data_IF_057742834133
#
_entry.id   IF_057742834133
#
_cell.length_a   1.000
_cell.length_b   1.000
_cell.length_c   1.000
_cell.angle_alpha   90.00
_cell.angle_beta   90.00
_cell.angle_gamma   90.00
#
_symmetry.space_group_name_H-M   'P 1'
#
loop_
_entity.id
_entity.type
_entity.pdbx_description
1 polymer ?
#
# COMPACT_ATOMS: atom_id res chain seq x y z
N UNK A 1 5.64 -15.91 -1.90
CA UNK A 1 4.89 -16.94 -2.80
C UNK A 1 4.30 -15.33 -3.37
N UNK A 2 4.10 -15.59 -4.66
CA UNK A 2 3.49 -14.54 -5.31
C UNK A 2 1.58 -14.81 -5.06
N UNK A 3 1.36 -13.53 -4.82
CA UNK A 3 -0.56 -13.67 -4.79
C UNK A 3 -1.29 -13.65 -5.83
N UNK A 4 -0.33 -13.64 -7.20
CA UNK A 4 -1.11 -13.32 -8.39
C UNK A 4 -1.93 -14.72 -8.91
N UNK A 5 -1.93 -15.80 -7.74
CA UNK A 5 -2.68 -16.55 -7.59
C UNK A 5 -3.96 -17.19 -7.80
N UNK A 6 -4.26 -15.81 -6.85
CA UNK A 6 -5.65 -16.06 -6.21
C UNK A 6 -6.63 -14.89 -6.78
N UNK A 7 -6.44 -14.42 -7.86
CA UNK A 7 -7.10 -13.78 -8.65
C UNK A 7 -6.82 -11.70 -8.32
N UNK A 8 -7.65 -11.06 -8.51
CA UNK A 8 -7.82 -9.66 -8.11
C UNK A 8 -7.70 -9.69 -6.43
N UNK A 9 -6.64 -9.22 -5.99
CA UNK A 9 -6.41 -9.60 -4.56
C UNK A 9 -6.33 -7.69 -3.76
N UNK A 10 -6.86 -7.76 -2.08
CA UNK A 10 -6.72 -6.66 -1.52
C UNK A 10 -5.70 -6.69 -0.59
N UNK A 11 -4.49 -6.19 -0.70
CA UNK A 11 -3.65 -6.07 0.67
C UNK A 11 -3.47 -5.27 1.64
N UNK A 12 -3.74 -5.37 2.69
CA UNK A 12 -4.17 -4.81 3.64
C UNK A 12 -3.29 -5.03 5.01
N UNK A 13 -2.96 -4.37 6.05
CA UNK A 13 -2.71 -4.85 7.52
C UNK A 13 -1.18 -4.15 7.82
N UNK A 14 -1.06 -3.02 8.47
CA UNK A 14 0.12 -2.61 8.86
C UNK A 14 0.92 -2.14 7.53
N UNK A 15 0.63 -1.48 6.82
CA UNK A 15 0.55 -0.90 5.66
C UNK A 15 1.20 0.80 5.55
N UNK A 16 1.92 1.55 5.59
CA UNK A 16 2.63 2.71 5.80
C UNK A 16 3.82 3.42 4.60
N UNK A 17 3.80 4.14 4.56
CA UNK A 17 4.54 5.04 3.38
C UNK A 17 6.05 4.10 3.42
N UNK A 18 6.43 4.05 4.24
CA UNK A 18 8.22 2.86 4.69
C UNK A 18 7.79 2.00 4.22
N UNK A 19 6.74 1.31 4.06
CA UNK A 19 7.04 -0.16 3.74
C UNK A 19 5.84 -0.54 2.38
N UNK A 20 5.52 0.20 2.14
CA UNK A 20 4.55 0.32 0.85
C UNK A 20 5.13 -0.11 -0.69
N UNK A 21 6.25 0.16 -0.85
CA UNK A 21 6.23 0.00 -2.37
C UNK A 21 7.13 -1.75 -2.29
N UNK A 22 7.87 -1.79 -0.87
CA UNK A 22 8.71 -3.44 -0.98
C UNK A 22 7.22 -4.41 -0.68
N UNK A 23 5.95 -3.78 -0.38
CA UNK A 23 4.58 -4.55 -0.23
C UNK A 23 4.04 -4.92 -1.84
N UNK A 24 4.19 -3.40 -2.37
CA UNK A 24 3.57 -3.78 -3.90
C UNK A 24 4.45 -4.72 -4.51
N UNK A 25 5.84 -4.22 -4.58
CA UNK A 25 6.99 -5.20 -5.39
C UNK A 25 6.80 -6.96 -4.98
N UNK A 26 6.68 -7.26 -3.90
CA UNK A 26 6.44 -8.45 -3.13
C UNK A 26 5.27 -9.36 -3.69
N UNK A 27 4.07 -8.49 -3.48
CA UNK A 27 3.00 -9.47 -3.49
C UNK A 27 2.23 -8.63 -4.61
N UNK A 28 2.43 -7.98 -5.58
CA UNK A 28 1.59 -7.20 -6.86
C UNK A 28 0.18 -7.04 -6.71
N UNK A 29 -0.70 -6.84 -5.68
CA UNK A 29 -2.02 -6.86 -5.05
C UNK A 29 -2.86 -6.27 -6.53
N UNK A 30 -3.61 -6.29 -6.46
CA UNK A 30 -4.68 -5.39 -7.09
C UNK A 30 -4.92 -3.69 -6.66
N UNK A 31 -5.32 -4.03 -5.35
CA UNK A 31 -5.22 -2.43 -4.64
C UNK A 31 -4.54 -3.50 -2.89
N UNK A 32 -4.62 -1.94 -2.52
CA UNK A 32 -4.21 -1.54 -0.99
C UNK A 32 -4.89 -1.02 0.33
N UNK A 33 -5.42 -1.87 1.24
CA UNK A 33 -6.12 -0.80 2.23
C UNK A 33 -5.37 -0.43 2.98
N UNK A 34 -5.23 0.36 3.77
CA UNK A 34 -4.72 1.73 5.05
C UNK A 34 -5.06 2.31 6.18
N UNK A 35 -5.09 1.54 7.21
CA UNK A 35 -5.87 2.06 8.54
C UNK A 35 -5.28 3.05 9.10
N UNK A 36 -3.99 2.33 10.46
CA UNK A 36 -3.69 3.05 11.05
C UNK A 36 -2.43 3.36 10.79
N UNK A 37 -1.73 2.79 9.98
CA UNK A 37 -0.35 3.21 8.51
C UNK A 37 0.18 4.68 8.86
N UNK A 38 -0.96 5.60 8.16
CA UNK A 38 -1.49 6.99 8.11
C UNK A 38 -2.14 7.46 8.98
N UNK A 39 -2.13 6.79 10.26
CA UNK A 39 -2.47 8.10 11.63
C UNK A 39 -1.73 8.29 12.44
N UNK A 40 -2.02 9.88 12.99
CA UNK A 40 -0.82 10.35 14.14
C UNK A 40 -1.19 9.86 15.17
N UNK A 41 -2.68 9.82 16.22
CA UNK A 41 -3.03 9.00 16.65
C UNK A 41 -4.00 7.79 16.30
N UNK A 42 -4.76 7.22 17.01
CA UNK A 42 -6.05 5.99 16.94
C UNK A 42 -7.22 6.88 16.44
N UNK A 43 -8.00 6.71 15.31
CA UNK A 43 -8.70 7.49 14.43
C UNK A 43 -8.38 8.45 13.78
N UNK A 44 -7.20 9.37 14.12
CA UNK A 44 -6.79 10.02 13.24
C UNK A 44 -5.88 10.29 12.02
N UNK A 45 -6.14 10.68 10.94
CA UNK A 45 -5.44 10.50 9.76
C UNK A 45 -4.51 11.94 9.91
N UNK A 46 -3.40 11.29 9.44
CA UNK A 46 -2.31 12.76 9.63
C UNK A 46 -2.27 12.63 7.94
N UNK A 47 -2.55 13.69 7.79
CA UNK A 47 -2.27 14.19 5.86
C UNK A 47 -1.28 14.38 5.02
N UNK A 48 0.30 14.30 5.84
CA UNK A 48 0.90 13.99 5.11
C UNK A 48 1.81 12.34 4.93
N UNK A 49 1.34 12.20 6.10
CA UNK A 49 1.13 10.19 5.93
C UNK A 49 -0.05 10.16 4.46
N UNK A 50 -1.22 10.49 4.15
CA UNK A 50 -2.04 9.81 3.26
C UNK A 50 -1.35 10.67 1.88
N UNK A 51 -0.94 11.82 1.64
CA UNK A 51 -0.37 12.11 0.68
C UNK A 51 0.73 11.46 0.40
N UNK A 52 1.99 11.07 1.23
CA UNK A 52 3.55 10.39 0.71
C UNK A 52 3.19 9.20 -0.03
N UNK A 53 2.12 8.34 0.95
CA UNK A 53 1.57 6.95 0.47
C UNK A 53 0.92 6.89 -0.93
N UNK A 54 -0.09 7.82 -1.15
CA UNK A 54 -0.72 8.23 -2.39
C UNK A 54 0.06 8.05 -3.17
N UNK A 55 1.76 9.31 -3.18
CA UNK A 55 1.78 9.37 -3.92
C UNK A 55 3.45 7.89 -4.03
N UNK A 56 3.80 7.60 -3.35
CA UNK A 56 4.73 6.18 -3.44
C UNK A 56 3.92 5.13 -4.40
N UNK A 57 2.52 5.04 -4.39
CA UNK A 57 1.89 4.02 -4.69
C UNK A 57 1.39 4.44 -6.36
N UNK A 58 1.25 5.97 -6.60
CA UNK A 58 1.21 6.27 -7.86
C UNK A 58 2.77 6.23 -8.85
N UNK A 59 3.60 6.56 -7.82
CA UNK A 59 4.72 6.21 -8.41
C UNK A 59 5.37 4.84 -8.81
N UNK A 60 4.77 4.03 -8.38
CA UNK A 60 4.69 2.22 -8.84
C UNK A 60 4.05 2.29 -9.63
N UNK A 61 5.33 2.39 -11.01
CA UNK A 61 5.01 1.78 -12.48
C UNK A 61 5.07 0.15 -12.27
N UNK A 62 3.45 -0.10 -12.45
CA UNK A 62 3.43 -1.17 -12.45
C UNK A 62 4.00 -2.00 -13.94
N UNK A 63 5.13 -2.50 -13.99
CA UNK A 63 6.02 -2.86 -15.56
C UNK A 63 4.71 -3.50 -16.08
N UNK A 64 4.38 -2.83 -17.31
CA UNK A 64 3.86 -3.62 -18.46
C UNK A 64 3.82 -5.05 -18.00
N UNK A 65 2.80 -5.96 -17.66
CA UNK A 65 2.87 -7.42 -17.75
C UNK A 65 2.92 -7.31 -19.73
#
# INVERSE_FOLDING_TARGET
RSAKKYGSLFLSGGLKPENIEMALQSVKPYAVDVASGVEQSPGIKDRYKMEELIARVKKFNVPSL
#
